data_IF_902100290295
#
_entry.id   IF_902100290295
#
_cell.length_a   1.000
_cell.length_b   1.000
_cell.length_c   1.000
_cell.angle_alpha   90.00
_cell.angle_beta   90.00
_cell.angle_gamma   90.00
#
_symmetry.space_group_name_H-M   'P 1'
#
loop_
_entity.id
_entity.type
_entity.pdbx_description
1 polymer ?
#
# COMPACT_ATOMS: atom_id res chain seq x y z
N UNK A 1 10.59 18.36 -14.55
CA UNK A 1 11.15 18.24 -12.92
C UNK A 1 10.54 18.41 -11.80
N UNK A 2 9.10 16.89 -12.17
CA UNK A 2 8.28 16.69 -11.28
C UNK A 2 7.76 15.25 -11.17
N UNK A 3 8.86 14.56 -10.82
CA UNK A 3 8.75 12.95 -11.24
C UNK A 3 9.77 12.50 -9.91
N UNK A 4 10.09 12.65 -8.84
CA UNK A 4 10.79 12.21 -7.95
C UNK A 4 10.03 11.66 -6.52
N UNK A 5 9.02 12.00 -6.15
CA UNK A 5 8.22 11.81 -4.39
C UNK A 5 7.57 10.65 -4.96
N UNK A 6 7.04 9.84 -6.20
CA UNK A 6 6.61 8.36 -5.88
C UNK A 6 7.53 7.34 -5.85
N UNK A 7 9.15 7.47 -5.92
CA UNK A 7 10.09 6.53 -6.44
C UNK A 7 10.41 5.86 -5.39
N UNK A 8 10.03 6.54 -3.85
CA UNK A 8 10.75 6.27 -2.91
C UNK A 8 9.51 4.85 -2.45
N UNK A 9 8.66 4.20 -3.02
CA UNK A 9 8.01 3.15 -2.66
C UNK A 9 8.13 2.30 -3.78
N UNK A 10 8.20 3.19 -5.25
CA UNK A 10 8.07 2.56 -6.50
C UNK A 10 9.44 2.04 -6.70
N UNK A 11 10.28 2.42 -6.39
CA UNK A 11 12.21 1.92 -6.58
C UNK A 11 12.04 0.36 -5.99
N UNK A 12 11.25 -0.59 -4.75
CA UNK A 12 11.53 -1.44 -4.37
C UNK A 12 10.58 -2.50 -5.11
N UNK A 13 9.31 -2.14 -5.97
CA UNK A 13 8.77 -3.10 -6.40
C UNK A 13 8.74 -2.84 -7.94
N UNK A 14 9.30 -3.77 -8.66
CA UNK A 14 9.24 -3.95 -10.03
C UNK A 14 7.85 -3.57 -10.90
N UNK A 15 6.94 -3.29 -10.38
CA UNK A 15 5.68 -3.11 -10.86
C UNK A 15 5.22 -1.56 -10.82
N UNK A 16 5.14 -1.27 -12.24
CA UNK A 16 4.78 0.26 -12.65
C UNK A 16 4.92 1.32 -12.61
N UNK A 17 6.44 1.45 -12.95
CA UNK A 17 6.84 2.43 -13.68
C UNK A 17 6.84 1.98 -15.68
N UNK A 18 6.43 2.67 -16.34
CA UNK A 18 6.46 2.30 -17.31
C UNK A 18 7.24 3.70 -18.12
N UNK A 19 8.67 3.60 -17.29
CA UNK A 19 9.54 4.60 -17.92
C UNK A 19 9.89 3.61 -19.12
N UNK A 20 10.38 4.61 -20.17
CA UNK A 20 11.38 4.07 -20.91
C UNK A 20 12.66 3.58 -20.66
N UNK A 21 12.48 2.18 -20.44
CA UNK A 21 14.06 1.35 -19.77
C UNK A 21 14.52 1.60 -20.98
N UNK A 22 15.75 2.70 -21.31
CA UNK A 22 16.76 1.85 -22.26
C UNK A 22 17.34 0.73 -22.47
N UNK A 23 17.61 0.19 -23.80
CA UNK A 23 17.78 -1.49 -24.12
C UNK A 23 19.19 -1.64 -23.10
N UNK A 24 19.47 -0.86 -22.40
CA UNK A 24 21.02 -1.44 -21.18
C UNK A 24 20.81 -1.14 -19.81
N UNK A 25 20.04 -1.66 -19.39
CA UNK A 25 19.73 -2.40 -18.19
C UNK A 25 21.17 -2.66 -17.85
N UNK A 26 21.85 -1.96 -16.68
CA UNK A 26 23.28 -2.30 -15.70
C UNK A 26 23.24 -3.75 -15.40
N UNK A 27 23.93 -4.12 -15.72
CA UNK A 27 24.34 -5.15 -14.83
C UNK A 27 23.95 -5.59 -13.67
N UNK A 28 24.46 -4.67 -12.80
CA UNK A 28 24.51 -4.80 -11.34
C UNK A 28 23.15 -5.06 -10.99
N UNK A 29 22.40 -3.93 -11.55
CA UNK A 29 20.65 -4.26 -11.34
C UNK A 29 19.91 -5.05 -11.91
N UNK A 30 20.24 -6.24 -13.17
CA UNK A 30 20.11 -7.36 -13.04
C UNK A 30 20.31 -8.35 -11.91
N UNK A 31 21.85 -8.09 -11.52
CA UNK A 31 21.82 -9.20 -10.39
C UNK A 31 21.57 -9.24 -9.11
N UNK A 32 21.22 -7.46 -8.81
CA UNK A 32 20.09 -7.42 -7.79
C UNK A 32 19.13 -7.90 -7.77
N UNK A 33 18.47 -7.24 -9.03
CA UNK A 33 17.00 -7.82 -9.27
C UNK A 33 16.46 -9.46 -9.14
N UNK A 34 17.79 -10.34 -9.64
CA UNK A 34 18.14 -12.00 -9.14
C UNK A 34 18.37 -12.05 -7.97
N UNK A 35 18.86 -11.48 -7.04
CA UNK A 35 19.23 -11.56 -5.49
C UNK A 35 17.56 -11.66 -4.89
N UNK A 36 17.25 -10.43 -5.39
CA UNK A 36 15.79 -10.52 -4.67
C UNK A 36 14.75 -11.39 -4.60
N UNK A 37 14.89 -11.64 -6.22
CA UNK A 37 13.70 -12.95 -6.53
C UNK A 37 14.42 -14.05 -5.72
N UNK A 38 15.41 -14.72 -5.94
CA UNK A 38 16.16 -15.73 -4.69
C UNK A 38 15.94 -15.38 -3.67
N UNK A 39 16.25 -14.74 -2.51
CA UNK A 39 15.89 -14.21 -1.54
C UNK A 39 14.38 -14.25 -1.22
N UNK A 40 13.36 -14.13 -1.89
CA UNK A 40 12.13 -13.84 -1.72
C UNK A 40 11.63 -15.18 -2.10
N UNK A 41 12.32 -15.56 -2.78
CA UNK A 41 11.15 -17.17 -3.01
C UNK A 41 11.94 -18.03 -1.89
N UNK A 42 13.08 -18.29 -1.35
CA UNK A 42 13.70 -18.71 -0.10
C UNK A 42 12.94 -18.47 0.87
N UNK A 43 12.42 -17.19 1.20
CA UNK A 43 11.64 -16.77 2.55
C UNK A 43 10.45 -17.08 2.33
N UNK A 44 9.97 -17.61 1.61
CA UNK A 44 8.09 -17.87 0.95
C UNK A 44 8.07 -19.07 1.32
N UNK A 45 9.28 -20.22 0.85
CA UNK A 45 9.70 -21.22 1.33
C UNK A 45 9.87 -21.79 2.66
N UNK A 46 10.41 -20.76 3.69
CA UNK A 46 10.69 -20.67 4.84
C UNK A 46 9.31 -20.34 5.30
N UNK A 47 8.54 -19.25 5.09
CA UNK A 47 7.12 -19.02 5.90
C UNK A 47 6.27 -20.29 5.89
N UNK A 48 6.01 -20.96 4.60
CA UNK A 48 5.46 -21.92 4.28
C UNK A 48 5.28 -23.14 4.85
N UNK A 49 6.57 -23.09 5.91
CA UNK A 49 7.06 -24.37 6.55
C UNK A 49 6.69 -24.24 7.95
N UNK A 50 6.47 -22.85 8.22
CA UNK A 50 5.96 -22.49 9.26
C UNK A 50 4.36 -22.67 9.97
N UNK A 51 3.92 -22.85 8.58
CA UNK A 51 2.80 -23.09 8.46
C UNK A 51 0.96 -21.96 9.46
N UNK A 52 1.77 -21.33 9.89
CA UNK A 52 0.70 -20.09 10.55
C UNK A 52 -0.25 -19.63 9.47
N UNK A 53 -1.51 -18.98 9.70
CA UNK A 53 -2.24 -18.27 8.99
C UNK A 53 -1.38 -16.96 8.36
N UNK A 54 -0.73 -16.54 8.91
CA UNK A 54 -0.47 -15.19 8.22
C UNK A 54 1.04 -15.54 7.21
N UNK A 55 1.91 -16.21 7.90
CA UNK A 55 2.92 -16.86 7.19
C UNK A 55 2.77 -17.68 5.57
N UNK A 56 1.81 -18.47 5.91
CA UNK A 56 1.18 -18.86 4.66
C UNK A 56 0.69 -18.11 3.48
N UNK A 57 0.04 -16.70 4.15
CA UNK A 57 -0.86 -16.13 3.68
C UNK A 57 0.26 -15.13 2.79
N UNK A 58 1.25 -14.69 2.90
CA UNK A 58 2.26 -14.01 2.95
C UNK A 58 3.50 -14.81 2.14
N UNK A 59 3.63 -16.05 2.50
CA UNK A 59 4.54 -16.53 1.44
C UNK A 59 4.07 -17.01 0.29
N UNK A 60 2.52 -16.95 -0.16
CA UNK A 60 1.64 -17.02 -1.08
C UNK A 60 1.85 -15.45 -2.11
N UNK A 61 2.34 -14.57 -1.65
CA UNK A 61 2.33 -13.35 -2.00
C UNK A 61 3.69 -13.13 -2.82
N UNK A 62 4.58 -13.25 -1.72
CA UNK A 62 6.07 -13.28 -1.68
C UNK A 62 6.53 -14.69 -3.12
N UNK A 63 5.74 -15.57 -3.00
CA UNK A 63 5.76 -16.66 -4.13
C UNK A 63 6.02 -15.81 -5.37
N UNK A 64 4.62 -15.58 -5.55
CA UNK A 64 4.00 -15.37 -6.88
C UNK A 64 5.23 -13.46 -7.36
N UNK A 65 5.02 -12.78 -6.44
CA UNK A 65 6.20 -11.67 -6.46
C UNK A 65 7.04 -12.13 -7.66
N UNK A 66 7.72 -13.27 -6.77
CA UNK A 66 9.28 -14.06 -7.17
C UNK A 66 9.08 -14.75 -8.08
N UNK A 67 7.94 -15.34 -8.83
CA UNK A 67 7.62 -15.89 -9.98
C UNK A 67 7.04 -14.88 -11.08
N UNK A 68 6.74 -13.47 -10.92
CA UNK A 68 6.45 -12.17 -12.00
C UNK A 68 7.37 -12.46 -12.64
N UNK A 69 6.98 -12.36 -14.40
CA UNK A 69 8.05 -12.02 -15.51
C UNK A 69 9.15 -10.97 -15.19
N UNK A 70 10.31 -10.38 -14.59
CA UNK A 70 11.16 -9.27 -14.60
C UNK A 70 10.99 -7.99 -15.58
N UNK A 71 10.66 -9.14 -16.86
CA UNK A 71 10.96 -7.78 -18.25
C UNK A 71 9.74 -8.07 -18.73
N UNK A 72 8.86 -7.03 -19.67
CA UNK A 72 8.27 -6.93 -20.72
C UNK A 72 8.62 -5.96 -21.78
N UNK A 73 9.27 -6.74 -22.94
CA UNK A 73 9.60 -6.24 -24.01
C UNK A 73 8.70 -5.08 -24.57
N UNK A 74 9.70 -4.48 -24.58
CA UNK A 74 8.63 -3.48 -25.52
C UNK A 74 7.30 -3.15 -25.88
N UNK A 75 8.32 -4.25 -27.52
CA UNK A 75 7.36 -3.64 -28.32
C UNK A 75 6.09 -5.18 -28.61
N UNK A 76 5.65 -5.67 -27.59
CA UNK A 76 5.03 -6.70 -27.62
C UNK A 76 3.70 -6.82 -27.36
N UNK A 77 3.00 -6.64 -28.34
CA UNK A 77 1.42 -6.54 -28.64
C UNK A 77 0.77 -7.97 -27.70
N UNK A 78 1.94 -8.64 -27.75
CA UNK A 78 1.54 -10.21 -26.98
C UNK A 78 0.57 -9.69 -26.17
N UNK A 79 -0.73 -10.07 -26.07
CA UNK A 79 -1.31 -10.01 -24.95
C UNK A 79 -1.44 -10.77 -23.77
N UNK A 80 -1.32 -9.92 -22.06
CA UNK A 80 -0.89 -10.18 -21.43
C UNK A 80 -1.40 -11.77 -20.79
N UNK A 81 -0.79 -13.08 -21.66
CA UNK A 81 -1.44 -14.09 -20.99
C UNK A 81 -1.17 -14.37 -19.53
N UNK A 82 -2.61 -14.81 -19.01
CA UNK A 82 -2.19 -14.74 -17.88
C UNK A 82 -1.69 -15.94 -17.30
N UNK A 83 -0.52 -16.02 -16.01
CA UNK A 83 0.48 -16.57 -15.69
C UNK A 83 -0.38 -18.12 -15.46
N UNK A 84 0.13 -19.16 -15.88
CA UNK A 84 -0.46 -20.31 -14.90
C UNK A 84 -0.50 -20.35 -13.44
N UNK A 85 -2.45 -20.52 -13.25
CA UNK A 85 -2.06 -21.25 -11.36
C UNK A 85 -1.34 -22.31 -11.10
N UNK A 86 -0.57 -20.98 -10.19
CA UNK A 86 0.82 -21.97 -8.93
C UNK A 86 -0.03 -22.74 -7.87
N UNK A 87 -0.22 -24.52 -8.26
CA UNK A 87 -1.46 -25.33 -7.27
C UNK A 87 -0.69 -25.13 -5.74
N UNK A 88 0.95 -24.79 -5.61
CA UNK A 88 1.46 -24.86 -4.15
C UNK A 88 1.16 -23.51 -3.63
N UNK A 89 0.89 -22.43 -4.03
CA UNK A 89 0.18 -20.87 -3.98
C UNK A 89 -1.26 -21.41 -3.46
N UNK A 90 -2.27 -22.31 -4.25
CA UNK A 90 -3.52 -21.98 -3.85
C UNK A 90 -3.77 -23.38 -2.51
N UNK A 91 -3.12 -24.09 -2.63
CA UNK A 91 -2.70 -24.94 -1.50
C UNK A 91 -2.19 -23.97 0.25
N UNK A 92 -1.47 -23.61 0.01
CA UNK A 92 -1.28 -22.73 1.20
C UNK A 92 -2.31 -21.74 1.18
N UNK A 93 -2.69 -20.72 0.35
CA UNK A 93 -4.11 -20.11 0.54
C UNK A 93 -5.18 -20.64 1.42
N UNK A 94 -5.71 -21.54 1.02
CA UNK A 94 -6.84 -22.89 1.18
C UNK A 94 -6.21 -23.17 3.09
N UNK A 95 -5.48 -23.55 3.36
CA UNK A 95 -4.91 -23.82 4.48
C UNK A 95 -4.13 -22.74 5.24
N UNK A 96 -4.38 -21.66 5.00
CA UNK A 96 -4.50 -20.38 5.39
C UNK A 96 -6.06 -19.49 6.32
N UNK A 97 -6.34 -19.68 4.85
CA UNK A 97 -7.78 -19.49 5.22
C UNK A 97 -8.42 -20.53 6.28
N UNK A 98 -8.43 -21.37 6.01
CA UNK A 98 -8.87 -22.42 7.28
C UNK A 98 -7.97 -22.18 8.56
N UNK A 99 -6.99 -21.93 8.96
CA UNK A 99 -6.26 -21.41 10.33
C UNK A 99 -6.19 -19.77 10.14
N UNK A 100 -7.08 -18.45 9.68
CA UNK A 100 -6.61 -17.61 9.75
C UNK A 100 -7.68 -17.21 10.94
N UNK A 101 -8.86 -17.84 11.45
CA UNK A 101 -9.62 -17.52 12.56
C UNK A 101 -10.21 -16.19 13.25
N UNK A 102 -10.22 -15.28 13.56
CA UNK A 102 -11.02 -14.10 13.43
C UNK A 102 -9.78 -13.20 13.53
N UNK A 103 -8.51 -13.34 13.02
CA UNK A 103 -7.53 -12.66 12.62
C UNK A 103 -6.93 -11.47 11.42
N UNK A 104 -7.51 -10.14 11.46
CA UNK A 104 -7.50 -9.49 10.25
C UNK A 104 -6.57 -8.86 9.12
N UNK A 105 -4.90 -9.58 10.06
CA UNK A 105 -3.72 -9.11 9.18
C UNK A 105 -3.64 -10.48 8.35
N UNK A 106 -4.05 -11.34 8.90
CA UNK A 106 -4.08 -12.98 8.05
C UNK A 106 -5.00 -12.54 6.46
N UNK A 107 -6.36 -12.20 6.87
CA UNK A 107 -7.29 -11.89 6.10
C UNK A 107 -7.10 -10.77 5.37
N UNK A 108 -6.39 -10.05 5.39
CA UNK A 108 -5.31 -8.45 4.40
C UNK A 108 -4.63 -9.47 3.72
N UNK A 109 -3.43 -10.39 4.10
CA UNK A 109 -2.79 -10.90 3.31
C UNK A 109 -3.48 -11.92 2.70
N UNK A 110 -4.37 -12.59 3.12
CA UNK A 110 -5.33 -13.27 1.55
C UNK A 110 -6.46 -12.39 1.07
N UNK A 111 -6.49 -11.56 1.20
CA UNK A 111 -7.16 -10.48 0.37
C UNK A 111 -5.96 -10.45 -0.96
N UNK A 112 -5.10 -10.00 -0.18
CA UNK A 112 -3.61 -9.36 -1.23
C UNK A 112 -3.39 -10.48 -2.25
N UNK A 113 -3.18 -11.94 -1.58
CA UNK A 113 -2.47 -12.73 -2.48
C UNK A 113 -3.68 -13.80 -3.17
N UNK A 114 -5.29 -13.05 -3.27
CA UNK A 114 -6.24 -13.78 -4.45
C UNK A 114 -6.25 -12.82 -5.20
N UNK A 115 -6.31 -13.67 -6.20
CA UNK A 115 -7.06 -12.74 -7.70
C UNK A 115 -8.30 -11.49 -7.42
N UNK A 116 -8.16 -10.33 -7.70
CA UNK A 116 -9.19 -9.75 -7.75
C UNK A 116 -10.66 -10.40 -8.37
N UNK A 117 -11.75 -10.40 -8.27
CA UNK A 117 -13.09 -10.82 -8.49
C UNK A 117 -13.11 -12.45 -8.05
N UNK A 118 -11.95 -13.10 -7.17
CA UNK A 118 -12.23 -14.45 -6.85
C UNK A 118 -12.94 -14.42 -5.68
N UNK A 119 -13.85 -15.86 -5.79
CA UNK A 119 -14.25 -16.61 -4.69
C UNK A 119 -13.65 -16.23 -2.98
N UNK A 120 -12.33 -16.73 -3.29
CA UNK A 120 -11.39 -16.62 -2.14
C UNK A 120 -11.47 -15.71 -1.55
N UNK A 121 -11.02 -14.49 -2.56
CA UNK A 121 -10.94 -12.81 -2.26
C UNK A 121 -12.14 -12.74 -1.20
N UNK A 122 -13.21 -12.30 -1.92
CA UNK A 122 -15.01 -12.36 -1.53
C UNK A 122 -14.50 -12.63 -0.51
N UNK A 123 -14.68 -14.40 0.20
CA UNK A 123 -14.95 -14.55 1.46
C UNK A 123 -13.92 -14.05 2.28
N UNK A 124 -12.16 -13.75 1.73
CA UNK A 124 -11.40 -13.13 3.16
C UNK A 124 -12.05 -11.94 2.99
N UNK A 125 -12.97 -10.56 2.56
CA UNK A 125 -13.15 -9.79 2.66
C UNK A 125 -14.16 -9.82 3.61
N UNK A 126 -15.15 -10.86 3.50
CA UNK A 126 -15.90 -10.67 4.58
C UNK A 126 -15.76 -11.10 5.88
N UNK A 127 -15.01 -11.95 6.08
CA UNK A 127 -14.10 -12.69 7.25
C UNK A 127 -14.12 -11.65 8.06
N UNK A 128 -12.71 -10.76 7.20
CA UNK A 128 -12.39 -8.90 7.71
C UNK A 128 -13.17 -8.27 8.16
N UNK A 129 -14.47 -8.20 7.25
CA UNK A 129 -15.44 -7.29 8.36
C UNK A 129 -16.34 -7.87 9.17
N UNK A 130 -15.89 -9.06 9.60
CA UNK A 130 -16.74 -9.37 10.82
C UNK A 130 -15.83 -9.81 11.74
N UNK A 131 -14.37 -9.63 11.86
CA UNK A 131 -13.50 -9.50 12.73
C UNK A 131 -13.57 -7.90 13.17
N UNK A 132 -13.42 -7.32 12.08
CA UNK A 132 -13.35 -5.90 12.41
C UNK A 132 -14.53 -5.09 12.01
N UNK A 133 -15.72 -4.97 12.51
CA UNK A 133 -17.15 -4.26 12.64
C UNK A 133 -16.77 -2.90 12.56
N UNK A 134 -17.41 -2.40 11.45
CA UNK A 134 -17.44 -0.60 11.17
C UNK A 134 -15.93 -0.29 10.70
N UNK A 135 -15.49 -1.32 9.58
CA UNK A 135 -14.42 -1.04 9.09
C UNK A 135 -14.73 -0.61 7.44
N UNK A 136 -14.70 0.87 6.90
CA UNK A 136 -15.10 0.29 5.73
C UNK A 136 -13.79 -0.40 4.61
N UNK A 137 -12.88 -0.33 4.99
CA UNK A 137 -11.53 -0.91 4.29
C UNK A 137 -11.50 -2.44 3.81
N UNK A 138 -12.57 -3.32 4.52
CA UNK A 138 -12.83 -4.69 3.86
C UNK A 138 -14.14 -4.43 3.24
N UNK A 139 -14.37 -3.67 2.93
CA UNK A 139 -16.09 -3.65 2.18
C UNK A 139 -15.19 -3.26 0.43
N UNK A 140 -13.76 -2.68 0.42
CA UNK A 140 -13.61 -2.49 -1.11
C UNK A 140 -12.91 -3.47 -1.51
N UNK A 141 -12.94 -4.64 -1.05
CA UNK A 141 -11.87 -5.73 -1.11
C UNK A 141 -13.29 -6.81 -1.72
N UNK A 142 -14.68 -6.60 -1.43
CA UNK A 142 -16.18 -7.49 -1.34
C UNK A 142 -16.55 -7.73 -2.78
N UNK A 143 -15.66 -7.18 -3.46
CA UNK A 143 -16.43 -7.15 -5.18
C UNK A 143 -17.78 -7.08 -5.37
N UNK A 144 -18.47 -5.73 -4.41
CA UNK A 144 -19.32 -5.20 -4.35
C UNK A 144 -19.65 -4.19 -5.58
N UNK A 145 -20.69 -4.11 -5.84
CA UNK A 145 -21.26 -2.87 -7.02
C UNK A 145 -21.40 -1.99 -5.88
N UNK A 146 -21.38 -0.76 -6.82
CA UNK A 146 -21.05 0.76 -6.11
C UNK A 146 -22.42 0.91 -5.48
N UNK A 147 -23.60 0.42 -5.92
CA UNK A 147 -24.38 0.62 -5.02
C UNK A 147 -24.91 -0.02 -3.51
N UNK A 148 -24.46 -1.37 -3.89
CA UNK A 148 -23.94 -2.21 -2.33
C UNK A 148 -22.75 -1.59 -1.54
N UNK A 149 -21.91 -1.16 -2.12
CA UNK A 149 -20.97 -1.09 -1.42
C UNK A 149 -21.18 0.41 -0.71
N UNK A 150 -21.97 1.21 -1.08
CA UNK A 150 -22.55 2.41 -0.62
C UNK A 150 -23.66 2.35 0.32
N UNK A 151 -24.27 1.08 -0.04
CA UNK A 151 -25.57 0.88 1.01
C UNK A 151 -24.33 -0.05 2.47
N UNK A 152 -23.82 -0.77 2.09
CA UNK A 152 -23.35 -1.51 3.65
C UNK A 152 -22.16 -0.54 4.12
N UNK A 153 -21.61 0.49 3.43
CA UNK A 153 -20.49 1.62 3.92
C UNK A 153 -21.64 2.64 4.58
N UNK A 154 -22.55 2.59 5.02
CA UNK A 154 -23.59 3.27 5.95
C UNK A 154 -23.26 2.97 7.00
N UNK A 155 -22.78 2.05 7.87
CA UNK A 155 -22.46 1.55 8.71
C UNK A 155 -20.97 1.54 9.43
N UNK A 156 -20.05 2.19 8.17
CA UNK A 156 -19.04 2.06 8.63
C UNK A 156 -18.73 3.20 9.39
N UNK A 157 -17.51 3.42 10.78
CA UNK A 157 -17.71 4.03 11.49
C UNK A 157 -16.04 4.42 11.18
N UNK A 158 -15.07 3.80 10.64
CA UNK A 158 -14.10 4.20 10.48
C UNK A 158 -13.39 3.55 9.54
N UNK A 159 -12.10 4.14 8.67
CA UNK A 159 -11.30 3.42 7.33
C UNK A 159 -9.85 2.97 7.72
N UNK A 160 -10.01 2.34 8.22
CA UNK A 160 -8.74 1.58 9.15
C UNK A 160 -8.39 0.50 8.45
N UNK A 161 -7.16 0.28 7.43
CA UNK A 161 -6.22 -0.49 6.41
C UNK A 161 -5.37 -1.39 7.54
N UNK A 162 -5.18 -0.90 9.21
CA UNK A 162 -3.80 -1.48 9.73
C UNK A 162 -2.80 -1.35 9.15
N UNK A 163 -2.55 -0.73 8.54
CA UNK A 163 -1.30 -0.63 7.69
C UNK A 163 0.09 -0.77 8.15
N UNK A 164 0.19 -0.39 9.55
CA UNK A 164 1.38 -0.01 10.19
C UNK A 164 1.81 -1.14 11.01
N UNK A 165 0.05 -1.96 11.42
CA UNK A 165 0.21 -3.27 12.32
C UNK A 165 0.76 -4.07 11.14
N UNK A 166 0.42 -4.59 10.05
CA UNK A 166 0.47 -5.47 8.78
C UNK A 166 1.94 -5.21 8.76
N UNK A 167 2.58 -4.06 8.58
CA UNK A 167 4.45 -3.58 7.82
C UNK A 167 5.02 -4.54 8.78
N UNK A 168 4.94 -3.29 10.04
CA UNK A 168 5.71 -4.32 11.16
C UNK A 168 5.45 -6.00 11.40
N UNK A 169 4.25 -6.75 11.61
CA UNK A 169 4.23 -8.00 11.57
C UNK A 169 5.08 -8.25 9.73
N UNK A 170 4.89 -8.05 9.26
CA UNK A 170 5.84 -8.73 7.86
C UNK A 170 7.49 -8.44 7.43
N UNK A 171 8.07 -7.03 8.80
CA UNK A 171 9.47 -6.87 8.73
C UNK A 171 9.64 -7.50 9.68
N UNK A 172 8.98 -8.38 10.65
CA UNK A 172 9.40 -8.95 11.79
C UNK A 172 9.93 -10.28 11.10
N UNK A 173 8.94 -10.76 9.76
CA UNK A 173 9.06 -11.91 9.34
C UNK A 173 10.19 -11.77 8.39
N UNK A 174 10.80 -11.28 8.06
CA UNK A 174 12.35 -10.57 7.52
C UNK A 174 13.02 -11.00 8.30
N UNK A 175 13.17 -10.53 9.67
CA UNK A 175 14.00 -10.02 10.69
C UNK A 175 14.75 -11.46 11.14
N UNK A 176 13.47 -12.04 11.64
CA UNK A 176 13.63 -14.11 11.76
C UNK A 176 14.11 -14.68 10.57
N UNK A 177 14.13 -14.00 9.61
CA UNK A 177 14.73 -14.80 8.21
C UNK A 177 15.55 -14.11 7.63
N UNK A 178 16.66 -13.44 8.12
CA UNK A 178 17.49 -12.36 7.33
C UNK A 178 17.62 -13.18 5.55
N UNK A 179 18.55 -12.40 5.09
CA UNK A 179 19.32 -12.71 3.80
C UNK A 179 20.30 -13.13 4.23
N UNK A 180 21.10 -14.20 3.82
CA UNK A 180 22.81 -14.78 4.10
C UNK A 180 23.53 -13.74 3.58
N UNK A 181 24.53 -13.83 4.23
CA UNK A 181 25.96 -13.00 3.68
C UNK A 181 26.17 -12.95 2.55
N UNK A 182 26.21 -13.67 1.96
CA UNK A 182 26.13 -13.96 0.00
C UNK A 182 25.23 -13.06 -0.52
N UNK A 183 23.77 -13.35 -0.18
CA UNK A 183 22.70 -12.25 -0.47
C UNK A 183 22.61 -10.99 -0.47
N UNK A 184 23.29 -10.94 1.11
CA UNK A 184 23.18 -9.38 1.43
C UNK A 184 23.72 -8.51 0.72
N UNK A 185 25.40 -9.18 0.16
CA UNK A 185 26.56 -8.87 -1.03
C UNK A 185 25.63 -8.32 -1.99
N UNK A 186 24.99 -9.31 -2.81
CA UNK A 186 24.16 -9.48 -3.56
C UNK A 186 23.23 -8.25 -3.92
N UNK A 187 22.19 -8.19 -2.67
CA UNK A 187 21.43 -6.78 -2.53
C UNK A 187 21.78 -5.62 -2.39
N UNK A 188 22.80 -5.12 -1.75
CA UNK A 188 23.75 -4.62 -1.35
C UNK A 188 24.38 -3.75 -2.68
N UNK A 189 24.32 -4.55 -3.73
CA UNK A 189 25.64 -4.24 -4.96
C UNK A 189 27.04 -4.22 -4.02
N UNK A 190 27.64 -4.25 -3.04
CA UNK A 190 28.72 -4.28 -2.49
C UNK A 190 28.67 -3.25 -1.49
N UNK A 191 27.64 -2.32 -1.42
CA UNK A 191 27.12 -1.30 -0.39
C UNK A 191 27.19 -1.85 1.18
N UNK A 192 27.27 -1.35 1.69
CA UNK A 192 27.03 -1.35 3.14
C UNK A 192 25.32 -1.62 3.55
N UNK A 193 25.21 -3.18 4.22
CA UNK A 193 23.89 -3.78 4.10
C UNK A 193 23.05 -3.68 5.41
N UNK A 194 22.09 -2.86 5.78
CA UNK A 194 21.67 -3.34 7.02
C UNK A 194 20.08 -4.10 7.12
N UNK A 195 19.66 -4.79 7.81
CA UNK A 195 18.90 -5.56 7.61
C UNK A 195 17.70 -5.37 8.33
N UNK A 196 17.62 -4.34 9.31
CA UNK A 196 16.40 -3.46 10.23
C UNK A 196 15.73 -2.72 8.79
N UNK A 197 16.85 -1.67 8.11
CA UNK A 197 16.54 -1.26 7.55
C UNK A 197 15.84 -1.48 5.88
N UNK A 198 16.08 -3.19 5.58
CA UNK A 198 16.07 -3.70 4.41
C UNK A 198 14.88 -4.25 4.78
N UNK A 199 14.37 -4.90 5.91
CA UNK A 199 13.19 -5.80 6.54
C UNK A 199 12.28 -4.16 6.05
N UNK A 200 11.80 -3.28 7.00
CA UNK A 200 11.21 -2.00 7.42
C UNK A 200 11.01 -1.54 6.06
N UNK A 201 12.05 -1.29 4.99
CA UNK A 201 11.60 -0.92 3.42
C UNK A 201 11.05 -2.05 2.71
N UNK A 202 11.57 -3.47 2.61
CA UNK A 202 10.49 -4.66 2.03
C UNK A 202 9.48 -4.81 2.49
N UNK A 203 9.08 -4.70 3.82
CA UNK A 203 7.47 -4.94 4.50
C UNK A 203 6.83 -3.72 3.81
N UNK A 204 7.12 -2.68 3.48
CA UNK A 204 6.50 -1.02 3.25
C UNK A 204 6.03 -1.27 1.75
N UNK A 205 7.19 -1.90 1.06
CA UNK A 205 7.38 -2.25 -0.46
C UNK A 205 5.98 -2.69 -0.56
N UNK A 206 6.58 -3.94 0.00
CA UNK A 206 5.21 -5.13 -0.37
C UNK A 206 3.96 -4.49 -0.04
N UNK A 207 3.54 -4.35 1.15
CA UNK A 207 2.50 -3.52 1.50
C UNK A 207 1.77 -2.87 0.71
N UNK A 208 2.23 -1.51 0.05
CA UNK A 208 2.11 -0.80 -0.68
C UNK A 208 1.45 -1.33 -2.21
N UNK A 209 2.53 -2.18 -2.46
CA UNK A 209 1.69 -3.27 -3.68
C UNK A 209 0.70 -4.00 -3.54
N UNK A 210 -0.01 -4.35 -2.09
CA UNK A 210 -0.96 -5.31 -1.97
C UNK A 210 -2.26 -4.99 -1.48
N UNK A 211 -1.90 -3.82 -0.77
CA UNK A 211 -2.49 -2.84 0.21
C UNK A 211 -3.23 -1.96 -0.13
N UNK A 212 -2.99 -1.51 -1.46
CA UNK A 212 -3.67 -0.23 -1.74
C UNK A 212 -4.85 -0.65 -2.19
N UNK A 213 -6.38 -0.04 -1.85
CA UNK A 213 -7.99 -0.29 -1.67
C UNK A 213 -8.11 0.19 -3.17
N UNK A 214 -9.18 -0.36 -4.20
CA UNK A 214 -9.02 -0.46 -5.67
C UNK A 214 -10.74 1.06 -4.80
N UNK A 215 -9.87 2.18 -4.92
CA UNK A 215 -10.74 3.25 -5.17
C UNK A 215 -11.73 3.58 -5.97
N UNK A 216 -11.46 3.48 -7.35
CA UNK A 216 -12.05 3.43 -8.64
C UNK A 216 -13.90 2.68 -8.67
N UNK A 217 -13.61 1.91 -7.85
CA UNK A 217 -15.33 2.03 -7.75
C UNK A 217 -16.27 2.63 -6.85
N UNK A 218 -15.25 3.41 -5.84
CA UNK A 218 -15.69 4.26 -5.16
C UNK A 218 -15.98 5.80 -5.85
N UNK A 219 -14.92 5.80 -6.64
CA UNK A 219 -14.76 7.48 -7.48
C UNK A 219 -15.20 7.46 -8.79
N UNK A 220 -15.59 6.53 -9.34
CA UNK A 220 -16.64 6.23 -10.21
C UNK A 220 -17.73 6.38 -9.56
N UNK A 221 -18.45 6.03 -8.86
CA UNK A 221 -19.76 6.31 -7.98
C UNK A 221 -20.30 7.46 -7.52
N UNK A 222 -19.20 8.02 -7.10
CA UNK A 222 -19.06 9.41 -6.17
C UNK A 222 -18.64 10.52 -7.24
N UNK A 223 -17.80 10.31 -8.32
CA UNK A 223 -17.68 11.43 -9.49
C UNK A 223 -19.16 11.91 -9.89
N UNK A 224 -18.50 13.56 -10.10
CA UNK A 224 -19.07 14.39 -10.68
C UNK A 224 -20.79 14.08 -11.75
N UNK A 225 -20.18 13.42 -12.76
CA UNK A 225 -21.09 13.31 -13.86
C UNK A 225 -21.93 11.69 -13.18
N UNK A 226 -21.79 11.15 -12.27
CA UNK A 226 -22.68 9.89 -11.77
C UNK A 226 -23.65 10.31 -10.45
N UNK A 227 -23.19 11.71 -9.67
CA UNK A 227 -23.91 12.48 -9.05
C UNK A 227 -25.16 13.14 -9.33
N UNK A 228 -24.95 13.63 -10.93
CA UNK A 228 -25.72 14.42 -11.64
C UNK A 228 -26.90 13.25 -12.07
N UNK A 229 -26.52 12.00 -12.44
CA UNK A 229 -27.25 11.28 -12.94
C UNK A 229 -28.16 10.56 -11.33
N UNK A 230 -27.33 10.37 -10.48
CA UNK A 230 -27.66 9.31 -9.35
C UNK A 230 -27.74 10.07 -8.19
N UNK A 231 -28.12 11.76 -7.65
CA UNK A 231 -28.43 12.67 -6.89
C UNK A 231 -28.81 11.36 -5.25
N UNK A 232 -29.20 10.75 -5.09
CA UNK A 232 -29.62 9.70 -4.10
C UNK A 232 -28.32 9.18 -3.22
N UNK A 233 -26.98 9.42 -3.93
CA UNK A 233 -26.12 8.49 -3.25
C UNK A 233 -24.66 9.80 -2.74
N UNK A 234 -25.55 11.31 -2.98
CA UNK A 234 -24.47 12.24 -2.74
C UNK A 234 -24.51 12.01 -0.91
N UNK A 235 -25.38 11.91 -0.02
CA UNK A 235 -25.13 11.46 1.36
C UNK A 235 -24.27 9.93 1.65
N UNK A 236 -24.41 9.18 1.05
CA UNK A 236 -23.49 8.07 1.18
C UNK A 236 -22.38 8.21 0.58
N UNK A 237 -22.04 8.45 -0.14
CA UNK A 237 -20.64 9.34 -1.00
C UNK A 237 -20.35 10.32 -0.07
N UNK A 238 -20.51 11.45 0.52
CA UNK A 238 -20.33 12.08 1.53
C UNK A 238 -19.65 11.36 3.13
N UNK A 239 -20.25 10.34 3.53
CA UNK A 239 -20.20 9.59 4.92
C UNK A 239 -18.59 8.93 4.47
N UNK A 240 -18.69 8.17 3.39
CA UNK A 240 -17.19 7.61 2.79
C UNK A 240 -16.50 8.49 2.77
N UNK A 241 -16.76 9.37 2.12
CA UNK A 241 -15.24 10.23 2.06
C UNK A 241 -14.95 11.02 3.14
N UNK A 242 -15.69 11.38 4.04
CA UNK A 242 -15.54 11.88 5.39
C UNK A 242 -14.64 10.81 5.71
N UNK A 243 -14.86 9.55 6.44
CA UNK A 243 -14.01 8.64 6.51
C UNK A 243 -12.64 8.49 6.12
N UNK A 244 -12.48 8.28 5.13
CA UNK A 244 -11.28 8.30 4.48
C UNK A 244 -10.32 9.35 4.93
N UNK A 245 -11.07 10.54 4.90
CA UNK A 245 -10.51 11.98 4.96
C UNK A 245 -10.34 12.67 6.40
N UNK A 246 -10.81 11.94 7.22
CA UNK A 246 -10.72 12.46 8.56
C UNK A 246 -10.16 11.57 9.29
N UNK A 247 -10.34 9.98 9.01
CA UNK A 247 -9.31 8.56 10.05
C UNK A 247 -9.04 7.91 9.13
N UNK A 248 -7.83 8.67 8.30
CA UNK A 248 -7.20 7.88 7.11
C UNK A 248 -5.83 7.13 7.85
N UNK A 249 -6.08 5.62 7.26
CA UNK A 249 -4.63 4.98 7.92
C UNK A 249 -3.36 5.33 6.90
N UNK A 250 -3.34 5.62 5.66
CA UNK A 250 -2.80 5.87 4.67
C UNK A 250 -2.60 7.93 3.93
N UNK A 251 -1.92 8.12 3.65
CA UNK A 251 -1.51 9.47 2.84
C UNK A 251 -2.90 9.20 1.57
N UNK A 252 -2.93 8.04 0.92
CA UNK A 252 -3.80 7.52 -0.22
C UNK A 252 -5.19 8.01 0.26
N UNK A 253 -5.41 7.26 1.52
CA UNK A 253 -6.79 7.46 1.93
C UNK A 253 -7.42 8.70 1.88
N UNK A 254 -6.32 9.79 2.52
CA UNK A 254 -6.75 11.17 2.69
C UNK A 254 -6.73 11.87 1.85
N UNK A 255 -6.00 11.83 0.63
CA UNK A 255 -6.09 12.03 -0.55
C UNK A 255 -7.16 11.63 -1.31
N UNK A 256 -7.91 10.35 -1.46
CA UNK A 256 -8.81 9.72 -2.18
C UNK A 256 -10.43 10.87 -1.70
N UNK A 257 -10.47 10.50 -0.06
CA UNK A 257 -11.81 11.36 1.07
C UNK A 257 -11.61 12.86 0.62
N UNK A 258 -10.93 13.69 0.43
CA UNK A 258 -10.28 14.76 0.25
C UNK A 258 -10.97 15.15 -1.57
N UNK A 259 -10.68 14.31 -2.24
CA UNK A 259 -10.83 14.57 -3.42
C UNK A 259 -12.24 14.44 -4.01
N UNK A 260 -13.17 13.41 -3.07
CA UNK A 260 -14.42 13.36 -3.31
C UNK A 260 -15.40 14.36 -2.56
N UNK A 261 -14.79 14.86 -1.34
CA UNK A 261 -15.61 15.76 -0.21
C UNK A 261 -15.45 17.22 -1.69
N UNK A 262 -14.48 17.36 -2.34
CA UNK A 262 -14.20 18.52 -3.11
C UNK A 262 -15.14 18.90 -4.09
N UNK A 263 -15.39 17.21 -4.56
CA UNK A 263 -15.96 17.45 -5.64
C UNK A 263 -17.88 17.18 -5.17
N UNK A 264 -18.55 17.00 -4.05
CA UNK A 264 -18.89 16.78 -3.28
C UNK A 264 -19.63 18.00 -2.55
N UNK A 265 -18.70 19.00 -2.32
CA UNK A 265 -18.89 20.46 -1.98
C UNK A 265 -19.69 21.58 -2.36
N UNK A 266 -20.92 21.80 -1.65
CA UNK A 266 -21.81 22.74 -2.29
C UNK A 266 -21.92 24.02 -2.08
N UNK A 267 -20.85 24.42 -0.81
CA UNK A 267 -20.23 25.93 -1.34
C UNK A 267 -19.23 26.08 -1.06
N UNK A 268 -18.95 27.29 -1.49
CA UNK A 268 -17.60 27.95 -1.74
C UNK A 268 -16.77 27.90 -0.08
N UNK A 269 -17.17 27.81 0.88
CA UNK A 269 -16.68 27.43 2.16
C UNK A 269 -16.29 26.45 2.06
N UNK A 270 -17.19 25.56 1.91
CA UNK A 270 -16.60 23.97 2.54
C UNK A 270 -15.67 23.73 1.14
N UNK A 271 -15.59 24.30 -0.31
CA UNK A 271 -14.20 23.77 -0.96
C UNK A 271 -12.90 24.78 -0.85
N UNK A 272 -13.09 25.99 0.25
CA UNK A 272 -12.16 26.85 0.48
C UNK A 272 -11.43 25.83 2.05
N UNK A 273 -12.24 24.98 2.31
CA UNK A 273 -11.50 24.26 3.62
C UNK A 273 -11.11 23.29 3.63
N UNK A 274 -11.55 22.36 2.01
CA UNK A 274 -11.07 21.13 1.66
C UNK A 274 -9.86 21.49 1.23
N UNK A 275 -9.90 22.38 0.17
CA UNK A 275 -8.16 23.07 -0.34
C UNK A 275 -7.29 23.05 0.68
N UNK A 276 -7.85 23.99 1.94
CA UNK A 276 -7.01 24.18 2.91
C UNK A 276 -6.02 22.56 3.87
N UNK A 277 -7.05 21.62 3.61
CA UNK A 277 -6.61 20.62 3.91
C UNK A 277 -5.41 19.65 2.93
N UNK A 278 -5.92 19.74 1.43
CA UNK A 278 -5.16 19.31 0.75
C UNK A 278 -3.72 19.96 0.44
N UNK A 279 -3.56 21.42 0.72
CA UNK A 279 -2.99 21.91 0.90
C UNK A 279 -1.61 21.93 2.26
N UNK A 280 -2.09 21.65 3.31
CA UNK A 280 -1.54 20.87 4.25
C UNK A 280 -1.12 19.59 3.99
N UNK A 281 -1.41 19.04 3.60
CA UNK A 281 -1.32 17.09 2.91
C UNK A 281 -0.14 17.35 1.97
N UNK A 282 -0.27 18.26 0.60
CA UNK A 282 0.73 18.24 -0.31
C UNK A 282 1.66 19.24 0.48
N UNK A 283 2.32 19.88 1.46
CA UNK A 283 3.11 20.01 2.12
C UNK A 283 3.89 19.21 2.65
N UNK A 284 3.29 18.72 3.95
CA UNK A 284 3.70 17.19 4.40
C UNK A 284 4.61 16.19 3.86
N UNK A 285 3.76 16.06 2.63
CA UNK A 285 4.72 15.39 1.78
C UNK A 285 6.06 15.61 0.99
N UNK A 286 5.67 16.85 0.64
CA UNK A 286 6.67 17.74 0.07
C UNK A 286 8.37 17.71 1.13
N UNK A 287 7.87 17.98 2.02
CA UNK A 287 8.99 18.62 3.23
C UNK A 287 9.31 17.16 3.69
N UNK A 288 8.62 15.91 4.04
CA UNK A 288 8.90 15.03 3.96
C UNK A 288 9.80 14.34 2.98
N UNK A 289 9.15 14.73 2.22
CA UNK A 289 10.42 13.98 0.42
C UNK A 289 11.54 15.02 0.85
N UNK A 290 11.85 16.04 1.07
CA UNK A 290 13.22 17.03 1.29
C UNK A 290 14.23 16.19 2.72
N UNK A 291 13.31 16.15 3.16
CA UNK A 291 13.82 15.54 4.66
C UNK A 291 14.43 14.19 4.46
N UNK A 292 13.65 13.46 4.09
CA UNK A 292 14.45 12.30 3.64
C UNK A 292 15.49 12.37 2.33
N UNK A 293 15.61 13.28 1.82
CA UNK A 293 16.25 13.51 0.82
C UNK A 293 17.88 14.13 1.14
N UNK A 294 17.83 14.76 2.36
CA UNK A 294 19.12 15.03 3.32
C UNK A 294 19.59 14.40 3.92
N UNK A 295 19.11 13.00 4.09
CA UNK A 295 19.81 11.53 5.07
C UNK A 295 20.44 11.00 4.18
N UNK A 296 21.42 10.29 4.91
CA UNK A 296 21.96 9.18 4.26
C UNK A 296 21.12 8.29 3.93
N UNK A 297 21.12 7.39 2.69
CA UNK A 297 20.38 6.70 2.28
C UNK A 297 18.78 6.74 2.33
N UNK A 298 18.49 7.96 2.11
CA UNK A 298 17.36 8.59 2.08
C UNK A 298 16.18 8.61 3.23
N UNK A 299 17.12 8.72 4.29
CA UNK A 299 16.94 8.48 5.93
C UNK A 299 15.86 6.88 5.81
N UNK A 300 16.32 6.01 5.23
CA UNK A 300 16.12 4.39 5.80
C UNK A 300 16.11 4.02 7.63
N UNK A 301 17.31 4.64 8.03
CA UNK A 301 17.51 4.25 9.50
C UNK A 301 16.38 4.96 10.22
N UNK A 302 15.92 6.11 9.87
CA UNK A 302 14.83 7.00 10.16
C UNK A 302 13.74 6.02 9.97
N UNK A 303 13.09 5.96 9.25
CA UNK A 303 11.59 5.50 9.19
C UNK A 303 11.77 3.83 9.19
N UNK A 304 12.99 3.19 9.53
CA UNK A 304 13.10 2.10 10.33
C UNK A 304 13.09 2.10 11.96
N UNK A 305 13.56 3.04 12.22
CA UNK A 305 13.04 3.33 14.18
C UNK A 305 11.74 3.44 13.95
N UNK A 306 11.47 5.12 13.07
CA UNK A 306 10.10 5.07 13.76
C UNK A 306 8.87 3.94 13.21
N UNK A 307 8.94 3.18 12.44
CA UNK A 307 8.43 2.02 12.10
C UNK A 307 8.07 1.11 13.02
N UNK A 308 9.20 1.12 14.12
CA UNK A 308 9.62 0.16 15.14
C UNK A 308 8.58 0.51 16.53
N UNK A 309 8.60 1.84 16.16
CA UNK A 309 7.93 3.03 17.84
C UNK A 309 6.36 2.96 17.69
N UNK A 310 5.47 1.49 18.38
CA UNK A 310 4.12 1.17 18.53
C UNK A 310 3.18 2.30 19.04
N UNK A 311 3.62 3.73 19.70
CA UNK A 311 2.87 5.19 18.84
C UNK A 311 2.25 5.36 17.51
N UNK A 312 3.09 5.13 16.61
CA UNK A 312 2.86 5.18 15.16
C UNK A 312 2.06 4.65 14.48
N UNK A 313 0.45 4.54 14.58
CA UNK A 313 -0.46 3.80 13.96
C UNK A 313 -0.69 3.72 12.33
N UNK A 314 -0.41 5.66 12.23
CA UNK A 314 -0.80 5.72 10.92
C UNK A 314 0.33 6.20 10.17
N UNK A 315 0.38 6.78 8.50
CA UNK A 315 1.29 7.42 7.82
C UNK A 315 1.56 8.56 8.26
N UNK A 316 0.21 8.92 8.09
CA UNK A 316 0.42 10.49 8.80
C UNK A 316 0.98 11.23 10.14
N UNK A 317 0.43 10.06 11.28
CA UNK A 317 1.66 10.32 12.44
C UNK A 317 3.42 9.76 12.12
N UNK A 318 3.82 9.31 11.20
CA UNK A 318 5.15 8.94 10.58
C UNK A 318 5.29 10.28 10.35
N UNK A 319 4.55 10.61 9.38
CA UNK A 319 5.09 12.12 8.50
C UNK A 319 5.26 13.52 9.97
N UNK A 320 4.08 13.22 10.42
CA UNK A 320 4.43 14.51 11.39
C UNK A 320 5.43 13.95 12.51
N UNK A 321 5.87 12.67 13.15
CA UNK A 321 6.88 12.71 13.45
C UNK A 321 8.40 13.02 12.76
N UNK A 322 8.21 12.69 11.58
CA UNK A 322 9.70 13.01 10.78
C UNK A 322 9.74 14.27 10.20
N UNK A 323 9.07 15.38 11.10
CA UNK A 323 8.30 16.62 10.23
C UNK A 323 8.95 17.54 11.60
N UNK A 324 8.26 16.61 13.07
CA UNK A 324 8.78 17.28 14.31
C UNK A 324 10.21 17.32 14.64
N UNK A 325 10.61 16.13 14.12
CA UNK A 325 12.38 15.57 14.45
C UNK A 325 13.10 16.68 13.47
N UNK A 326 12.70 17.06 12.69
CA UNK A 326 13.58 18.21 11.52
C UNK A 326 13.29 19.08 11.98
N UNK A 327 12.33 19.85 12.82
CA UNK A 327 12.16 21.18 13.05
C UNK A 327 10.89 21.77 12.29
N UNK A 328 10.27 20.85 11.50
CA UNK A 328 9.31 21.69 10.12
C UNK A 328 8.17 21.64 11.07
N UNK A 329 7.55 22.66 10.65
CA UNK A 329 5.96 22.66 11.15
C UNK A 329 4.87 22.17 10.04
N UNK A 330 3.85 21.51 10.50
CA UNK A 330 3.24 20.50 9.67
C UNK A 330 1.88 21.41 8.97
N UNK A 331 1.94 22.58 8.91
CA UNK A 331 1.51 23.78 8.31
C UNK A 331 2.13 24.62 7.06
N UNK A 332 1.77 24.60 6.58
CA UNK A 332 2.52 25.19 5.07
C UNK A 332 2.45 26.95 5.34
N UNK A 333 3.64 27.37 5.25
CA UNK A 333 3.87 29.07 5.57
C UNK A 333 2.60 30.26 4.66
N UNK A 334 2.22 30.81 5.22
CA UNK A 334 1.13 31.52 4.64
C UNK A 334 1.48 32.24 2.94
N UNK A 335 0.26 32.10 1.92
CA UNK A 335 1.14 31.80 0.44
C UNK A 335 1.82 30.80 0.17
N UNK A 336 1.48 29.32 0.61
CA UNK A 336 3.02 28.86 0.14
C UNK A 336 1.49 27.90 -1.04
N UNK A 337 2.04 27.51 -2.12
CA UNK A 337 1.20 26.94 -3.32
C UNK A 337 2.18 25.30 -3.49
N UNK A 338 1.45 24.57 -3.76
CA UNK A 338 1.83 23.11 -4.20
C UNK A 338 2.72 23.59 -5.91
N UNK A 339 3.90 23.14 -5.57
CA UNK A 339 4.72 22.73 -7.62
C UNK A 339 3.56 22.37 -8.18
N UNK A 340 3.28 22.66 -8.99
CA UNK A 340 2.50 22.21 -10.08
C UNK A 340 1.83 20.82 -10.19
N UNK A 341 1.18 20.78 -10.06
CA UNK A 341 0.37 18.90 -10.16
C UNK A 341 0.28 18.82 -11.96
#
# INVERSE_FOLDING_TARGET
MIRVLLMAALLLLPVAHAQEWEDDADPASLAQAAAHQTYTARLAGTLARGGGARELALAAVLRTAANAPQVRAPDGEAPSRRAPRDPQVDAWLRTAAAKAGDDPIAHQLLVAATPAGSEPRREAARRWQAADPGNLMPLLYADLTADALLAAARNATRADARMYEGVRWIASAWRRHPPTAAEQAALSAGEAFDAEEAAAISATGLWAAIAMPAYATLAEACGADMLRALPARRDDCRHVATLLAETPSSVADEQAGLGMLRTLATTPAERADIDARLRRMDWRMLEWGRIAQQQPRGGAAQFARLLADPSIRTEQQLVERVLQEAGVTPDPPPGWQPPRR
#
